data_IF_063186363222
#
_entry.id   IF_063186363222
#
_cell.length_a   1.000
_cell.length_b   1.000
_cell.length_c   1.000
_cell.angle_alpha   90.00
_cell.angle_beta   90.00
_cell.angle_gamma   90.00
#
_symmetry.space_group_name_H-M   'P 1'
#
loop_
_entity.id
_entity.type
_entity.pdbx_description
1 polymer ?
#
# COMPACT_ATOMS: atom_id res chain seq x y z
N UNK A 1 -13.31 -1.28 -16.76
CA UNK A 1 -12.69 -0.60 -16.01
C UNK A 1 -11.28 -0.94 -15.48
N UNK A 2 -10.37 -0.07 -15.53
CA UNK A 2 -8.77 -0.63 -16.04
C UNK A 2 -8.04 -1.00 -15.25
N UNK A 3 -8.04 -0.94 -13.72
CA UNK A 3 -8.14 -1.57 -12.32
C UNK A 3 -7.93 -3.25 -12.53
N UNK A 4 -9.52 -3.58 -12.97
CA UNK A 4 -10.14 -5.06 -13.17
C UNK A 4 -9.08 -5.69 -14.21
N UNK A 5 -9.40 -5.00 -15.43
CA UNK A 5 -8.64 -5.17 -16.78
C UNK A 5 -7.15 -5.54 -16.05
N UNK A 6 -6.35 -4.65 -15.53
CA UNK A 6 -5.27 -4.97 -15.65
C UNK A 6 -4.65 -6.34 -14.25
N UNK A 7 -5.66 -6.00 -13.58
CA UNK A 7 -5.21 -7.70 -12.44
C UNK A 7 -5.42 -8.71 -13.26
N UNK A 8 -6.82 -8.60 -13.75
CA UNK A 8 -6.67 -9.74 -14.99
C UNK A 8 -5.77 -10.65 -15.58
N UNK A 9 -4.89 -9.74 -16.45
CA UNK A 9 -3.73 -9.96 -17.32
C UNK A 9 -2.88 -10.18 -16.15
N UNK A 10 -2.63 -9.76 -14.58
CA UNK A 10 -0.91 -9.96 -14.37
C UNK A 10 -1.50 -11.81 -13.71
N UNK A 11 -2.95 -11.56 -13.39
CA UNK A 11 -3.12 -13.07 -12.84
C UNK A 11 -2.81 -13.82 -14.06
N UNK A 12 -3.28 -13.70 -15.35
CA UNK A 12 -2.97 -14.99 -16.33
C UNK A 12 -1.78 -14.81 -16.71
N UNK A 13 -0.60 -13.80 -16.75
CA UNK A 13 0.64 -13.74 -16.60
C UNK A 13 1.42 -14.43 -16.00
N UNK A 14 1.06 -14.03 -14.58
CA UNK A 14 2.25 -14.38 -13.25
C UNK A 14 1.53 -15.58 -12.58
N UNK A 15 0.39 -16.31 -12.66
CA UNK A 15 -0.17 -17.00 -12.00
C UNK A 15 -1.21 -17.10 -11.04
N UNK A 16 -1.49 -15.71 -11.42
CA UNK A 16 -1.79 -15.18 -9.76
C UNK A 16 -3.25 -15.29 -9.38
N UNK A 17 -4.16 -14.67 -8.24
CA UNK A 17 -5.55 -15.15 -8.45
C UNK A 17 -6.36 -13.74 -7.86
N UNK A 18 -7.43 -13.38 -8.77
CA UNK A 18 -7.92 -12.36 -8.80
C UNK A 18 -8.94 -12.07 -7.76
N UNK A 19 -9.42 -10.67 -7.11
CA UNK A 19 -9.86 -11.03 -5.62
C UNK A 19 -10.47 -9.40 -5.54
N UNK A 20 -11.01 -9.17 -5.69
CA UNK A 20 -12.13 -7.91 -6.01
C UNK A 20 -12.48 -7.32 -4.89
N UNK A 21 -12.13 -5.74 -4.47
CA UNK A 21 -12.64 -5.10 -3.37
C UNK A 21 -13.68 -4.05 -4.03
N UNK A 22 -14.97 -4.84 -4.20
CA UNK A 22 -16.00 -3.43 -4.99
C UNK A 22 -16.26 -2.59 -4.66
N UNK A 23 -15.65 -1.15 -5.93
CA UNK A 23 -15.78 0.34 -5.96
C UNK A 23 -14.02 0.80 -5.27
N UNK A 24 -13.32 -0.09 -5.06
CA UNK A 24 -12.24 -0.12 -4.57
C UNK A 24 -10.83 -0.24 -5.51
N UNK A 25 -10.71 -1.73 -5.15
CA UNK A 25 -9.47 -2.44 -6.20
C UNK A 25 -9.77 -3.46 -6.14
N UNK A 26 -8.70 -4.05 -7.48
CA UNK A 26 -9.03 -5.53 -7.51
C UNK A 26 -7.14 -6.28 -7.32
N UNK A 27 -7.07 -7.10 -6.30
CA UNK A 27 -5.73 -7.47 -6.37
C UNK A 27 -5.55 -9.10 -7.67
N UNK A 28 -3.93 -8.75 -7.53
CA UNK A 28 -3.64 -9.91 -8.42
C UNK A 28 -2.80 -10.42 -7.35
N UNK A 29 -3.50 -11.30 -6.48
CA UNK A 29 -3.18 -11.76 -5.05
C UNK A 29 -2.08 -13.03 -5.38
N UNK A 30 -0.67 -12.76 -4.45
CA UNK A 30 -0.86 -11.98 -3.19
C UNK A 30 -0.49 -10.80 -3.36
N UNK A 31 0.12 -10.70 -4.29
CA UNK A 31 1.34 -9.30 -4.66
C UNK A 31 1.07 -7.57 -5.29
N UNK A 32 0.43 -7.92 -5.74
CA UNK A 32 -0.21 -6.68 -6.60
C UNK A 32 -1.35 -6.15 -6.19
N UNK A 33 -2.09 -5.06 -5.88
CA UNK A 33 -3.30 -4.38 -5.85
C UNK A 33 -3.42 -3.40 -7.31
N UNK A 34 -4.58 -3.47 -8.22
CA UNK A 34 -4.72 -2.46 -8.77
C UNK A 34 -6.36 -1.58 -8.62
N UNK A 35 -5.50 -0.33 -8.67
CA UNK A 35 -6.78 0.44 -8.04
C UNK A 35 -7.32 0.65 -8.78
N UNK A 36 -9.45 0.41 -8.36
CA UNK A 36 -10.34 1.38 -9.71
C UNK A 36 -10.16 2.86 -9.62
N UNK A 37 -9.48 3.54 -9.20
CA UNK A 37 -9.32 5.05 -9.09
C UNK A 37 -7.25 5.14 -8.68
N UNK A 38 -7.48 6.57 -9.41
CA UNK A 38 -6.13 6.93 -8.98
C UNK A 38 -6.06 7.32 -7.48
N UNK A 39 -4.88 6.44 -7.41
CA UNK A 39 -4.93 6.87 -5.61
C UNK A 39 -3.45 7.92 -5.81
N UNK A 40 -2.42 7.78 -4.65
CA UNK A 40 -1.41 8.60 -4.37
C UNK A 40 0.04 8.02 -5.27
N UNK A 41 0.53 8.69 -5.68
CA UNK A 41 2.27 8.35 -6.40
C UNK A 41 1.78 9.24 -7.90
N UNK A 42 2.89 9.74 -8.82
CA UNK A 42 2.57 9.66 -9.88
C UNK A 42 2.36 8.36 -10.64
N UNK A 43 3.67 7.45 -10.28
CA UNK A 43 3.36 6.00 -11.11
C UNK A 43 2.48 5.28 -10.02
N UNK A 44 2.22 5.12 -8.77
CA UNK A 44 1.14 4.06 -8.16
C UNK A 44 2.08 4.21 -6.66
N UNK A 45 1.49 3.28 -5.85
CA UNK A 45 2.30 3.54 -4.46
C UNK A 45 2.72 1.91 -4.50
N UNK A 46 3.88 1.70 -3.19
CA UNK A 46 4.32 0.70 -2.78
C UNK A 46 4.11 0.50 -1.56
N UNK A 47 3.15 -0.80 -0.98
CA UNK A 47 2.96 -1.10 -0.05
C UNK A 47 4.36 -1.97 0.70
N UNK A 48 5.07 -1.71 1.94
CA UNK A 48 5.78 -2.20 2.85
C UNK A 48 5.25 -2.69 4.18
N UNK A 49 5.24 -4.19 4.26
CA UNK A 49 4.93 -4.57 4.81
C UNK A 49 5.79 -5.59 6.57
N UNK A 50 4.93 -4.60 8.03
CA UNK A 50 5.69 -4.60 8.83
C UNK A 50 5.25 -5.81 10.07
N UNK A 51 5.77 -6.20 11.10
CA UNK A 51 4.67 -6.89 11.97
C UNK A 51 4.94 -5.26 13.18
N UNK A 52 5.20 -4.32 12.90
CA UNK A 52 5.81 -3.23 14.00
C UNK A 52 6.00 -2.02 13.11
N UNK A 53 4.48 -1.44 12.67
CA UNK A 53 4.27 -0.48 12.01
C UNK A 53 5.02 0.92 13.09
N UNK A 54 4.88 1.02 14.19
CA UNK A 54 5.20 2.01 15.01
C UNK A 54 6.84 2.23 14.95
N UNK A 55 7.05 0.68 15.37
CA UNK A 55 8.79 0.16 15.03
C UNK A 55 9.53 0.95 14.17
N UNK A 56 9.36 0.59 12.93
CA UNK A 56 9.30 1.04 11.79
C UNK A 56 9.70 2.46 11.41
N UNK A 57 8.38 3.09 11.50
CA UNK A 57 7.97 4.82 11.84
C UNK A 57 9.37 5.11 12.51
N UNK A 58 9.90 4.89 13.79
CA UNK A 58 10.94 5.00 14.56
C UNK A 58 11.83 5.13 13.88
N UNK A 59 12.08 4.06 13.56
CA UNK A 59 13.28 3.53 12.72
C UNK A 59 13.83 3.96 11.22
N UNK A 60 12.70 4.75 10.69
CA UNK A 60 12.46 5.32 9.62
C UNK A 60 12.78 6.94 9.78
N UNK A 61 12.09 7.30 10.82
CA UNK A 61 12.01 9.07 11.30
C UNK A 61 13.73 9.03 11.94
N UNK A 62 14.60 8.11 12.39
CA UNK A 62 16.06 8.30 12.98
C UNK A 62 16.45 8.19 11.57
N UNK A 63 16.19 8.07 10.46
CA UNK A 63 17.06 8.16 8.88
C UNK A 63 16.49 9.29 8.36
N UNK A 64 15.33 9.89 9.32
CA UNK A 64 15.23 11.34 8.26
C UNK A 64 13.79 11.72 7.82
N UNK A 65 12.68 10.35 7.66
CA UNK A 65 12.35 10.11 6.84
C UNK A 65 10.91 11.00 7.20
N UNK A 66 10.33 11.45 6.60
CA UNK A 66 9.14 12.05 7.47
C UNK A 66 7.51 11.45 6.80
N UNK A 67 6.43 11.54 7.96
CA UNK A 67 4.98 10.56 7.76
C UNK A 67 3.92 11.77 7.62
N UNK A 68 3.00 11.51 6.67
CA UNK A 68 1.79 11.80 6.57
C UNK A 68 0.69 11.28 8.02
N UNK A 69 0.34 12.66 8.62
CA UNK A 69 0.00 11.70 10.01
C UNK A 69 -1.65 11.71 9.44
N UNK A 70 -2.04 12.50 8.80
CA UNK A 70 -3.76 12.42 8.49
C UNK A 70 -4.01 10.62 7.84
N UNK A 71 -2.67 10.04 7.23
CA UNK A 71 -3.22 8.83 6.72
C UNK A 71 -3.25 7.74 8.01
N UNK A 72 -2.34 8.17 8.91
CA UNK A 72 -2.53 6.90 10.06
C UNK A 72 -3.77 6.00 10.55
N UNK A 73 -3.60 4.83 10.42
CA UNK A 73 -4.86 3.98 11.00
C UNK A 73 -4.22 3.33 12.26
N UNK A 74 -5.21 3.23 13.28
CA UNK A 74 -4.77 2.28 14.45
C UNK A 74 -5.72 1.27 14.89
N UNK A 75 -4.98 0.64 15.36
CA UNK A 75 -5.84 -0.96 15.70
C UNK A 75 -6.53 -0.55 17.53
N UNK A 76 -6.93 -1.02 18.35
CA UNK A 76 -8.06 -1.52 19.23
C UNK A 76 -7.17 -0.71 20.63
N UNK A 77 -5.89 -1.14 20.42
CA UNK A 77 -4.64 -0.97 21.96
C UNK A 77 -4.39 0.20 21.28
N UNK A 78 -4.37 0.94 20.11
CA UNK A 78 -3.52 2.31 19.52
C UNK A 78 -2.35 2.05 18.83
N UNK A 79 -1.94 0.93 18.61
CA UNK A 79 -0.95 0.77 17.75
C UNK A 79 -1.35 0.97 16.37
N UNK A 80 -0.32 2.27 15.73
CA UNK A 80 -0.31 2.06 14.26
C UNK A 80 -0.40 1.20 13.59
N UNK A 81 -0.91 0.72 12.86
CA UNK A 81 -0.92 -0.41 11.19
C UNK A 81 -1.08 -0.19 10.07
N UNK A 82 -0.92 1.85 9.95
CA UNK A 82 -0.53 1.98 8.39
C UNK A 82 -0.76 3.44 8.23
N UNK A 83 0.44 3.78 7.55
CA UNK A 83 0.42 4.91 7.49
C UNK A 83 1.08 5.59 6.16
N UNK A 84 0.93 6.31 5.29
CA UNK A 84 2.11 6.73 4.21
C UNK A 84 3.57 7.40 4.46
N UNK A 85 4.33 7.12 3.66
CA UNK A 85 5.84 8.33 3.69
C UNK A 85 4.85 10.02 3.03
N UNK A 86 5.98 10.28 3.63
CA UNK A 86 6.01 12.01 3.06
C UNK A 86 6.77 11.93 1.38
N UNK A 87 5.83 12.68 0.48
CA UNK A 87 7.17 12.60 -0.74
C UNK A 87 6.58 11.26 -1.42
N UNK A 88 6.98 11.04 -3.02
CA UNK A 88 7.61 10.04 -3.75
C UNK A 88 8.94 9.75 -3.93
N UNK A 89 9.56 8.48 -4.27
CA UNK A 89 10.68 8.31 -4.76
C UNK A 89 10.57 7.61 -6.17
N UNK A 90 11.06 8.17 -7.10
CA UNK A 90 10.86 7.73 -8.51
C UNK A 90 9.57 7.80 -8.88
N UNK A 91 8.41 8.29 -8.41
CA UNK A 91 7.11 8.88 -8.81
C UNK A 91 6.64 7.77 -8.38
N UNK A 92 6.44 6.93 -7.26
CA UNK A 92 6.44 5.94 -6.50
C UNK A 92 5.79 6.81 -5.07
N UNK A 93 4.73 6.78 -4.34
CA UNK A 93 4.21 6.90 -2.87
C UNK A 93 4.55 5.28 -2.15
N UNK A 94 5.17 5.41 -1.00
CA UNK A 94 5.24 4.55 -0.15
C UNK A 94 4.75 4.30 1.03
N UNK A 95 3.81 3.21 1.52
CA UNK A 95 3.16 3.22 2.68
C UNK A 95 3.56 1.72 3.71
N UNK A 96 3.46 1.88 4.97
CA UNK A 96 3.28 0.79 5.84
C UNK A 96 2.59 0.64 6.22
N UNK A 97 2.42 -1.28 6.47
CA UNK A 97 1.23 -1.58 6.78
C UNK A 97 1.39 -2.92 7.80
N UNK A 98 0.42 -3.22 8.48
CA UNK A 98 1.04 -4.31 9.59
C UNK A 98 1.01 -5.34 8.74
N UNK A 99 1.39 -6.52 9.08
CA UNK A 99 1.61 -7.97 7.92
C UNK A 99 -0.09 -8.32 8.56
N UNK A 100 -0.15 -9.15 8.08
CA UNK A 100 -1.70 -10.04 8.40
C UNK A 100 -0.86 -11.16 9.17
#
# INVERSE_FOLDING_TARGET
>A
ETGLETARVLCALFGLTPRTLPGISTFADPFIECMHKKGRGAMGHICVTTTDVDGAMAHLASKGVEFIDETKKFDEQGHCTFVYLKGELSGFAFHLQKAR
#
